data_IF_893458301602
#
_entry.id   IF_893458301602
#
_cell.length_a   1.000
_cell.length_b   1.000
_cell.length_c   1.000
_cell.angle_alpha   90.00
_cell.angle_beta   90.00
_cell.angle_gamma   90.00
#
_symmetry.space_group_name_H-M   'P 1'
#
loop_
_entity.id
_entity.type
_entity.pdbx_description
1 polymer ?
#
# COMPACT_ATOMS: atom_id res chain seq x y z
N UNK A 1 -21.74 -6.52 -12.10
CA UNK A 1 -20.47 -5.79 -11.51
C UNK A 1 -21.50 -5.26 -10.45
N UNK A 2 -21.25 -5.05 -9.56
CA UNK A 2 -21.92 -3.27 -8.71
C UNK A 2 -20.99 -2.40 -8.62
N UNK A 3 -21.35 -1.18 -8.75
CA UNK A 3 -21.06 0.62 -8.46
C UNK A 3 -19.59 -0.21 -7.57
N UNK A 4 -20.14 -0.62 -6.31
CA UNK A 4 -19.10 -0.74 -5.51
C UNK A 4 -17.73 -1.65 -5.60
N UNK A 5 -17.91 -2.80 -6.32
CA UNK A 5 -16.74 -3.21 -7.29
C UNK A 5 -16.11 -2.23 -7.96
N UNK A 6 -16.22 -1.86 -8.87
CA UNK A 6 -16.20 -0.46 -9.46
C UNK A 6 -15.11 0.43 -8.96
N UNK A 7 -16.10 1.39 -7.59
CA UNK A 7 -15.08 2.26 -7.11
C UNK A 7 -14.21 1.37 -6.58
N UNK A 8 -14.15 0.70 -5.50
CA UNK A 8 -13.08 -0.22 -4.72
C UNK A 8 -11.45 -0.56 -5.99
N UNK A 9 -12.39 -1.17 -7.23
CA UNK A 9 -11.32 -1.23 -8.04
C UNK A 9 -10.40 -0.72 -8.61
N UNK A 10 -11.14 1.01 -8.75
CA UNK A 10 -10.65 2.04 -9.47
C UNK A 10 -9.92 2.69 -8.16
N UNK A 11 -10.27 2.52 -6.99
CA UNK A 11 -9.67 3.04 -5.62
C UNK A 11 -8.08 2.33 -5.76
N UNK A 12 -8.34 1.15 -5.86
CA UNK A 12 -6.62 0.08 -5.67
C UNK A 12 -5.83 0.37 -7.33
N UNK A 13 -6.09 0.49 -8.14
CA UNK A 13 -5.79 0.40 -9.23
C UNK A 13 -5.23 2.48 -8.94
N UNK A 14 -5.85 3.66 -8.70
CA UNK A 14 -4.74 4.87 -8.15
C UNK A 14 -3.82 5.07 -7.21
N UNK A 15 -4.11 4.00 -5.98
CA UNK A 15 -3.50 3.47 -4.66
C UNK A 15 -2.17 3.05 -5.54
N UNK A 16 -2.20 2.14 -6.10
CA UNK A 16 -1.10 1.41 -6.78
C UNK A 16 -0.05 2.46 -7.51
N UNK A 17 -0.91 2.60 -8.65
CA UNK A 17 -0.60 3.81 -9.43
C UNK A 17 0.69 4.43 -8.60
N UNK A 18 0.16 5.28 -7.92
CA UNK A 18 0.67 6.77 -6.64
C UNK A 18 1.60 6.01 -5.99
N UNK A 19 1.85 5.10 -5.42
CA UNK A 19 2.77 3.82 -5.23
C UNK A 19 4.07 3.48 -5.64
N UNK A 20 3.33 3.05 -6.60
CA UNK A 20 4.72 2.82 -7.77
C UNK A 20 5.63 4.43 -8.00
N UNK A 21 4.49 5.03 -8.75
CA UNK A 21 5.45 6.76 -8.76
C UNK A 21 6.21 7.02 -7.60
N UNK A 22 5.58 7.51 -6.76
CA UNK A 22 6.09 8.18 -5.27
C UNK A 22 7.19 7.09 -4.96
N UNK A 23 6.70 6.23 -4.69
CA UNK A 23 8.51 5.14 -3.99
C UNK A 23 9.54 4.72 -5.35
N UNK A 24 8.77 4.64 -6.22
CA UNK A 24 10.19 5.07 -7.50
C UNK A 24 10.96 6.17 -7.79
N UNK A 25 10.47 7.58 -7.77
CA UNK A 25 10.93 9.05 -7.45
C UNK A 25 11.69 9.12 -6.40
N UNK A 26 11.27 8.56 -4.88
CA UNK A 26 12.28 8.11 -3.92
C UNK A 26 13.22 7.59 -3.68
N UNK A 27 13.39 6.00 -4.49
CA UNK A 27 14.72 5.24 -4.58
C UNK A 27 15.67 6.17 -6.03
N UNK A 28 15.67 6.79 -6.72
CA UNK A 28 15.74 7.52 -8.06
C UNK A 28 16.88 8.51 -7.47
N UNK A 29 15.78 9.71 -7.01
CA UNK A 29 16.55 11.09 -6.63
C UNK A 29 17.54 11.02 -5.25
N UNK A 30 18.18 11.93 -5.42
CA UNK A 30 19.48 12.04 -4.84
C UNK A 30 18.76 12.08 -3.34
N UNK A 31 17.93 13.39 -3.39
CA UNK A 31 17.30 13.27 -1.83
C UNK A 31 16.00 12.90 -1.58
N UNK A 32 15.59 11.66 -2.04
CA UNK A 32 14.56 11.14 -2.39
C UNK A 32 14.09 9.98 -0.72
N UNK A 33 15.14 9.60 -0.16
CA UNK A 33 15.08 9.06 1.01
C UNK A 33 14.22 9.82 2.29
N UNK A 34 15.03 11.31 1.87
CA UNK A 34 14.54 12.22 3.07
C UNK A 34 12.90 12.49 2.49
N UNK A 35 12.68 12.75 1.76
CA UNK A 35 11.27 12.88 0.93
C UNK A 35 10.31 11.73 1.69
N UNK A 36 10.80 10.51 0.95
CA UNK A 36 10.40 9.25 1.86
C UNK A 36 10.05 9.47 3.65
N UNK A 37 11.12 9.80 4.15
CA UNK A 37 11.21 9.95 5.56
C UNK A 37 9.95 11.02 6.16
N UNK A 38 10.05 11.54 5.08
CA UNK A 38 8.63 13.12 5.67
C UNK A 38 7.42 12.47 5.17
N UNK A 39 6.78 11.52 3.82
CA UNK A 39 6.09 10.78 3.48
C UNK A 39 5.87 9.71 4.83
N UNK A 40 6.66 9.36 5.05
CA UNK A 40 6.34 7.42 5.84
C UNK A 40 6.55 8.45 7.48
N UNK A 41 6.17 9.60 7.56
CA UNK A 41 6.15 10.34 9.26
C UNK A 41 5.59 8.93 10.02
N UNK A 42 4.69 8.22 9.72
CA UNK A 42 4.65 6.93 10.83
C UNK A 42 5.82 6.35 11.34
N UNK A 43 6.75 6.21 11.01
CA UNK A 43 7.75 5.20 11.41
C UNK A 43 8.80 6.87 12.66
N UNK A 44 9.56 6.25 13.34
CA UNK A 44 10.13 6.94 14.14
C UNK A 44 11.16 7.73 13.72
N UNK A 45 11.17 8.96 13.80
CA UNK A 45 12.15 9.58 13.35
C UNK A 45 13.44 9.41 12.95
N UNK A 46 14.06 8.77 14.56
CA UNK A 46 15.75 8.04 14.49
C UNK A 46 15.64 6.87 13.44
N UNK A 47 14.51 6.19 12.96
CA UNK A 47 15.59 5.26 12.02
C UNK A 47 16.55 5.25 11.45
N UNK A 48 17.47 4.38 10.79
CA UNK A 48 18.24 4.48 10.39
C UNK A 48 18.06 4.79 8.17
N UNK A 49 18.10 4.95 6.95
CA UNK A 49 17.96 5.37 6.13
C UNK A 49 17.49 3.84 5.83
N UNK A 50 18.71 2.86 6.20
CA UNK A 50 18.39 1.68 5.13
C UNK A 50 17.19 0.76 5.66
N UNK A 51 16.33 1.25 6.74
CA UNK A 51 15.32 1.19 6.94
C UNK A 51 13.81 1.32 6.36
N UNK A 52 13.62 2.80 6.12
CA UNK A 52 13.37 3.82 5.43
C UNK A 52 13.33 2.84 3.83
N UNK A 53 14.30 3.18 3.07
CA UNK A 53 14.73 2.50 1.93
C UNK A 53 14.16 0.88 1.96
N UNK A 54 14.60 -0.14 2.78
CA UNK A 54 13.66 -0.80 2.79
C UNK A 54 11.69 -1.19 3.22
N UNK A 55 11.47 -0.19 3.44
CA UNK A 55 10.04 0.31 3.53
C UNK A 55 9.57 0.75 1.91
N UNK A 56 10.07 1.74 1.41
CA UNK A 56 9.96 2.18 0.07
C UNK A 56 9.62 1.04 -1.01
N UNK A 57 10.81 0.11 -0.68
CA UNK A 57 10.70 -1.37 -1.46
C UNK A 57 9.09 -1.93 -1.44
N UNK A 58 8.90 -2.25 -0.23
CA UNK A 58 7.67 -3.09 0.35
C UNK A 58 6.88 -2.11 -0.40
N UNK A 59 6.71 -1.19 -0.01
CA UNK A 59 5.52 0.08 -0.60
C UNK A 59 5.25 -0.08 -1.87
N UNK A 60 6.30 0.08 -2.69
CA UNK A 60 6.54 -0.02 -4.21
C UNK A 60 6.26 -1.15 -4.50
N UNK A 61 6.53 -2.54 -3.72
CA UNK A 61 5.73 -3.91 -4.43
C UNK A 61 4.79 -3.90 -4.40
N UNK A 62 3.65 -3.73 -3.25
CA UNK A 62 2.56 -3.56 -2.77
C UNK A 62 1.71 -2.71 -3.91
N UNK A 63 2.69 -1.79 -3.88
CA UNK A 63 2.19 -0.79 -5.27
C UNK A 63 1.70 -1.47 -6.80
N UNK A 64 2.99 -1.97 -7.03
CA UNK A 64 2.47 -3.20 -8.50
C UNK A 64 1.44 -3.89 -8.45
N UNK A 65 1.69 -4.59 -7.06
CA UNK A 65 0.47 -5.81 -7.07
C UNK A 65 -0.79 -5.35 -6.92
N UNK A 66 -1.37 -3.81 -6.43
CA UNK A 66 -2.80 -3.24 -6.20
C UNK A 66 -3.12 -2.64 -7.93
N UNK A 67 -1.96 -2.37 -8.75
CA UNK A 67 -1.78 -1.95 -10.18
C UNK A 67 -2.43 -2.83 -11.03
N UNK A 68 -1.25 -3.90 -10.80
CA UNK A 68 -0.94 -5.02 -11.42
C UNK A 68 -2.97 -5.44 -11.44
N UNK A 69 -3.19 -6.39 -10.44
CA UNK A 69 -4.85 -6.62 -9.59
C UNK A 69 -5.86 -5.62 -10.04
N UNK A 70 -5.16 -4.97 -10.39
CA UNK A 70 -6.58 -3.97 -10.55
C UNK A 70 -7.04 -3.81 -12.12
N UNK A 71 -5.89 -3.22 -12.79
CA UNK A 71 -5.39 -3.73 -14.12
C UNK A 71 -6.13 -4.78 -14.90
N UNK A 72 -5.70 -5.56 -14.49
CA UNK A 72 -6.19 -6.85 -14.70
C UNK A 72 -7.38 -7.31 -14.59
N UNK A 73 -8.28 -6.75 -13.57
CA UNK A 73 -9.99 -6.50 -13.34
C UNK A 73 -10.57 -5.59 -14.11
N UNK A 74 -9.55 -4.80 -14.82
CA UNK A 74 -10.76 -4.09 -16.01
C UNK A 74 -10.28 -4.80 -17.43
N UNK A 75 -9.18 -4.78 -17.82
CA UNK A 75 -9.00 -5.89 -18.69
C UNK A 75 -9.79 -6.90 -19.04
N UNK A 76 -10.15 -7.56 -18.10
CA UNK A 76 -11.29 -8.95 -18.10
C UNK A 76 -12.49 -8.51 -18.10
N UNK A 77 -12.45 -7.13 -18.02
CA UNK A 77 -14.01 -6.57 -17.21
C UNK A 77 -15.04 -7.83 -16.94
N UNK A 78 -14.14 -8.03 -15.69
CA UNK A 78 -14.29 -8.75 -14.70
C UNK A 78 -14.21 -8.73 -13.28
N UNK A 79 -14.65 -8.52 -12.02
CA UNK A 79 -14.22 -8.32 -10.40
C UNK A 79 -13.32 -9.75 -10.36
N UNK A 80 -11.70 -9.48 -9.80
CA UNK A 80 -11.34 -10.63 -9.78
C UNK A 80 -11.12 -10.77 -7.97
N UNK A 81 -12.48 -10.88 -7.59
CA UNK A 81 -12.24 -10.99 -5.91
C UNK A 81 -11.38 -11.59 -5.19
N UNK A 82 -11.17 -12.90 -5.40
CA UNK A 82 -10.05 -13.68 -4.68
C UNK A 82 -8.84 -12.95 -4.91
N UNK A 83 -8.17 -12.25 -5.74
CA UNK A 83 -6.46 -11.80 -5.98
C UNK A 83 -7.00 -10.57 -5.54
N UNK A 84 -7.71 -9.49 -5.47
CA UNK A 84 -7.55 -8.44 -4.81
C UNK A 84 -7.74 -8.67 -3.29
N UNK A 85 -8.22 -9.82 -2.78
CA UNK A 85 -9.00 -9.74 -1.15
C UNK A 85 -7.11 -10.31 -0.75
N UNK A 86 -6.68 -11.27 -1.46
CA UNK A 86 -5.42 -11.88 -0.98
C UNK A 86 -4.49 -10.31 -1.00
N UNK A 87 -4.51 -9.86 -1.97
CA UNK A 87 -3.33 -8.17 -2.03
C UNK A 87 -3.51 -8.00 -0.74
N UNK A 88 -5.30 -7.50 -0.40
CA UNK A 88 -5.57 -6.69 0.70
C UNK A 88 -5.04 -6.88 1.96
N UNK A 89 -5.16 -8.81 2.01
CA UNK A 89 -4.92 -8.84 3.51
C UNK A 89 -2.97 -9.05 3.43
N UNK A 90 -2.44 -9.32 2.50
CA UNK A 90 -1.08 -9.23 3.08
C UNK A 90 -0.73 -7.85 3.05
N UNK A 91 -1.15 -6.97 2.36
CA UNK A 91 -0.90 -5.89 2.89
C UNK A 91 -1.60 -5.06 3.98
N UNK A 92 -2.55 -5.66 5.06
CA UNK A 92 -2.69 -5.56 6.50
C UNK A 92 -2.02 -6.39 7.08
N UNK A 93 -1.77 -7.35 7.01
CA UNK A 93 -0.02 -8.00 7.44
C UNK A 93 0.75 -7.15 8.03
N UNK A 94 1.14 -6.97 6.26
CA UNK A 94 2.62 -5.75 6.52
C UNK A 94 2.14 -4.76 7.46
N UNK A 95 1.03 -3.90 7.44
CA UNK A 95 0.73 -2.61 8.62
C UNK A 95 0.87 -3.28 9.84
N UNK A 96 0.77 -4.19 10.16
CA UNK A 96 0.55 -4.78 11.19
C UNK A 96 1.64 -5.13 11.84
N UNK A 97 1.92 -5.79 11.20
CA UNK A 97 3.99 -5.98 11.40
C UNK A 97 4.42 -4.99 11.60
N UNK A 98 4.66 -4.02 10.85
CA UNK A 98 5.32 -2.81 11.03
C UNK A 98 4.72 -2.18 12.08
N UNK A 99 3.36 -1.91 12.57
CA UNK A 99 2.80 -1.81 14.13
C UNK A 99 3.43 -1.85 15.23
N UNK A 100 3.94 -3.55 15.07
CA UNK A 100 3.91 -3.91 16.10
C UNK A 100 5.58 -3.88 15.96
N UNK A 101 6.47 -3.97 15.29
CA UNK A 101 7.73 -3.52 14.99
C UNK A 101 8.10 -2.63 15.67
N UNK A 102 7.55 -1.10 15.41
CA UNK A 102 8.27 0.01 15.40
C UNK A 102 7.74 0.57 17.05
N UNK A 103 6.29 0.06 17.44
CA UNK A 103 4.88 -0.05 18.56
C UNK A 103 5.27 1.70 18.58
N UNK A 104 5.10 2.81 17.66
CA UNK A 104 4.71 3.94 17.23
C UNK A 104 3.80 4.63 17.04
N UNK A 105 3.13 5.23 17.83
CA UNK A 105 1.63 5.70 17.88
C UNK A 105 0.88 5.81 16.85
N UNK A 106 1.70 6.56 15.77
CA UNK A 106 1.61 6.59 14.45
C UNK A 106 1.50 5.24 13.24
N UNK A 107 2.13 4.61 13.89
CA UNK A 107 2.47 3.48 12.74
C UNK A 107 0.93 2.52 13.14
N UNK A 108 0.40 2.66 14.23
CA UNK A 108 -1.01 2.14 14.30
C UNK A 108 -2.06 2.61 13.53
N UNK A 109 -2.07 4.16 13.02
CA UNK A 109 -2.97 4.81 12.49
C UNK A 109 -2.85 4.64 10.78
N UNK A 110 -1.81 4.21 10.59
CA UNK A 110 -1.14 3.29 9.37
C UNK A 110 -2.12 1.77 9.15
N UNK A 111 -1.98 0.90 10.17
CA UNK A 111 -2.13 -0.65 10.21
C UNK A 111 -3.70 -0.38 10.59
N UNK A 112 -4.39 0.91 11.13
CA UNK A 112 -5.90 0.66 10.91
C UNK A 112 -6.47 1.02 9.61
N UNK A 113 -5.73 1.94 9.23
CA UNK A 113 -6.35 2.50 7.69
C UNK A 113 -5.66 0.81 6.61
N UNK A 114 -4.94 -0.26 6.92
CA UNK A 114 -4.88 -1.32 6.00
C UNK A 114 -5.50 -1.98 6.72
N UNK A 115 -6.27 -2.33 7.48
CA UNK A 115 -7.14 -3.34 8.58
C UNK A 115 -8.49 -2.79 7.52
N UNK A 116 -8.97 -1.10 7.20
CA UNK A 116 -10.27 -0.84 6.60
C UNK A 116 -9.85 -1.13 5.13
N UNK A 117 -9.27 -1.41 4.43
CA UNK A 117 -9.04 -1.52 2.71
C UNK A 117 -9.30 -3.14 2.96
N UNK A 118 -8.58 -3.79 4.04
CA UNK A 118 -8.77 -5.35 4.18
C UNK A 118 -10.46 -5.47 4.20
N UNK A 119 -10.97 -5.02 4.96
CA UNK A 119 -12.64 -5.46 5.51
C UNK A 119 -13.54 -4.58 4.09
N UNK A 120 -12.78 -3.13 3.54
CA UNK A 120 -13.57 -3.47 2.12
C UNK A 120 -13.75 -4.27 1.15
N UNK A 121 -12.42 -5.43 1.04
CA UNK A 121 -12.31 -6.09 0.04
C UNK A 121 -13.08 -7.41 -0.15
N UNK A 122 -13.95 -7.56 1.32
CA UNK A 122 -14.33 -8.14 1.60
C UNK A 122 -16.01 -8.29 1.95
N UNK A 123 -16.10 -7.14 2.16
CA UNK A 123 -17.96 -6.44 1.95
C UNK A 123 -18.35 -6.01 0.41
N UNK A 124 -17.34 -6.21 -0.69
CA UNK A 124 -17.59 -5.56 -1.77
C UNK A 124 -17.46 -6.94 -2.73
#
# INVERSE_FOLDING_TARGET
MTWAQEIFRALLLTFGTTEIITNTLYLIKDNGLDLARKQHGELPPQIPYKKIKLKVICMLSFGIIFFAVSLLSYLLHKYISNTIFISSILFCLYGIIEALYYRYWKTFGFAFATILLMIGSILI
#
